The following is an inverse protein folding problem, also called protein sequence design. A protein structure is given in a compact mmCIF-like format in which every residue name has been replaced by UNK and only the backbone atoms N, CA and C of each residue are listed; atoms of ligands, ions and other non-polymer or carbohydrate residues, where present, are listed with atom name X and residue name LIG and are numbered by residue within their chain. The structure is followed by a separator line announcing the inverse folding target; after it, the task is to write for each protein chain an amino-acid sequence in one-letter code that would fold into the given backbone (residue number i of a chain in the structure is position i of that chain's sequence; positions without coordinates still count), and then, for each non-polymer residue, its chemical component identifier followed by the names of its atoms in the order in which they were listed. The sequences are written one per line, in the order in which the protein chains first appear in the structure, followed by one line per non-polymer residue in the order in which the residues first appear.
data_IF_182626067126
#
_entry.id   IF_182626067126
#
_cell.length_a   1.000
_cell.length_b   1.000
_cell.length_c   1.000
_cell.angle_alpha   90.00
_cell.angle_beta   90.00
_cell.angle_gamma   90.00
#
_symmetry.space_group_name_H-M   'P 1'
#
loop_
_entity.id
_entity.type
_entity.pdbx_description
1 polymer ?
#
# COMPACT_ATOMS: atom_id res chain seq x y z
N UNK A 1 -11.15 0.48 -7.91
CA UNK A 1 -10.16 -0.07 -9.18
C UNK A 1 -10.16 -1.75 -9.04
N UNK A 2 -10.06 -2.45 -9.62
CA UNK A 2 -9.55 -3.83 -9.60
C UNK A 2 -8.33 -3.90 -8.99
N UNK A 3 -8.29 -4.76 -7.68
CA UNK A 3 -7.01 -5.08 -6.87
C UNK A 3 -6.90 -6.88 -6.87
N UNK A 4 -6.16 -7.02 -6.39
CA UNK A 4 -5.82 -8.65 -6.72
C UNK A 4 -5.59 -8.87 -5.15
N UNK A 5 -6.97 -9.89 -4.45
CA UNK A 5 -6.25 -10.51 -2.86
C UNK A 5 -5.90 -11.37 -2.97
N UNK A 6 -4.65 -11.83 -2.68
CA UNK A 6 -3.93 -13.26 -2.76
C UNK A 6 -4.02 -13.69 -1.32
N UNK A 7 -4.12 -15.08 -1.47
CA UNK A 7 -4.30 -15.65 0.16
C UNK A 7 -2.48 -16.94 -0.02
N UNK A 8 -2.45 -16.27 1.16
CA UNK A 8 -1.17 -17.43 1.66
C UNK A 8 -0.92 -18.05 2.65
N UNK A 9 -0.52 -19.45 2.37
CA UNK A 9 -0.21 -20.56 3.45
C UNK A 9 0.93 -20.05 4.00
N UNK A 10 1.50 -19.64 5.32
CA UNK A 10 2.39 -19.30 6.06
C UNK A 10 2.42 -20.41 7.34
N UNK A 11 3.39 -20.52 8.01
CA UNK A 11 3.75 -21.33 9.06
C UNK A 11 2.64 -21.26 10.37
N UNK A 12 2.35 -19.99 10.47
CA UNK A 12 1.16 -19.69 11.73
C UNK A 12 -0.31 -19.40 11.35
N UNK A 13 -0.30 -20.14 10.08
CA UNK A 13 -2.05 -20.19 9.29
C UNK A 13 -1.89 -18.85 8.11
N UNK A 14 -3.21 -18.50 7.98
CA UNK A 14 -3.55 -18.07 6.43
C UNK A 14 -2.99 -16.68 6.51
N UNK A 15 -2.61 -15.86 5.10
CA UNK A 15 -2.58 -14.19 5.35
C UNK A 15 -3.37 -14.34 4.24
N UNK A 16 -3.71 -12.23 4.22
CA UNK A 16 -4.78 -12.46 2.82
C UNK A 16 -4.05 -10.92 2.95
N UNK A 17 -3.66 -10.78 1.50
CA UNK A 17 -3.05 -9.66 1.11
C UNK A 17 -3.85 -9.13 -0.55
N UNK A 18 -4.30 -7.96 -0.13
CA UNK A 18 -4.86 -7.15 -1.04
C UNK A 18 -3.35 -6.07 -1.99
N UNK A 19 -3.34 -6.35 -3.09
CA UNK A 19 -2.13 -6.08 -3.70
C UNK A 19 -2.74 -5.59 -5.69
N UNK A 20 -1.89 -4.89 -5.79
CA UNK A 20 -2.47 -3.90 -7.06
C UNK A 20 -2.21 -4.95 -8.14
N UNK A 21 -3.10 -4.95 -9.34
CA UNK A 21 -2.81 -6.03 -10.80
C UNK A 21 -1.66 -6.49 -10.69
N UNK A 22 -0.67 -5.29 -11.35
CA UNK A 22 0.57 -4.70 -11.74
C UNK A 22 1.10 -4.74 -10.41
N UNK A 23 2.46 -5.37 -10.15
CA UNK A 23 3.31 -5.11 -8.94
C UNK A 23 4.29 -3.62 -9.82
N UNK A 24 4.01 -2.36 -9.09
CA UNK A 24 5.08 -1.19 -9.64
C UNK A 24 5.70 -0.73 -8.10
N UNK A 25 6.98 -0.14 -8.37
CA UNK A 25 7.03 0.33 -7.18
C UNK A 25 6.54 1.77 -6.58
N UNK A 26 6.00 2.14 -7.55
CA UNK A 26 5.47 3.45 -7.78
C UNK A 26 3.75 3.70 -7.26
N UNK A 27 3.55 2.33 -7.21
CA UNK A 27 1.97 2.57 -6.92
C UNK A 27 1.81 1.22 -5.53
N UNK A 28 1.10 1.33 -4.58
CA UNK A 28 0.81 0.55 -3.50
C UNK A 28 -0.60 0.59 -2.71
N UNK A 29 -1.41 -0.31 -2.40
CA UNK A 29 -2.19 -0.65 -1.19
C UNK A 29 -1.38 -0.36 -0.07
N UNK A 30 -2.10 0.78 0.69
CA UNK A 30 -1.14 1.20 2.21
C UNK A 30 -2.58 0.58 3.26
N UNK A 31 -1.78 0.03 4.41
CA UNK A 31 -3.01 -0.57 5.71
C UNK A 31 -3.14 0.57 6.53
N UNK A 32 -3.91 0.75 6.91
CA UNK A 32 -4.03 1.16 8.31
C UNK A 32 -4.58 -0.18 9.10
N UNK A 33 -3.99 0.01 10.62
CA UNK A 33 -4.41 -1.08 11.43
C UNK A 33 -4.92 -2.19 10.73
N UNK A 34 -3.71 -3.01 9.95
CA UNK A 34 -3.47 -4.20 9.22
C UNK A 34 -4.99 -4.37 8.28
N UNK A 35 -5.65 -3.24 7.53
CA UNK A 35 -6.67 -3.06 6.59
C UNK A 35 -6.50 -2.47 5.75
N UNK A 36 -6.52 -2.84 4.51
CA UNK A 36 -6.55 -2.08 3.25
C UNK A 36 -7.59 -0.83 3.38
N UNK A 37 -6.85 0.22 3.53
CA UNK A 37 -7.38 1.52 3.58
C UNK A 37 -6.96 2.93 2.44
N UNK A 38 -5.93 2.52 1.95
CA UNK A 38 -5.46 3.41 1.01
C UNK A 38 -4.95 2.84 -0.45
N UNK A 39 -5.12 3.95 -1.24
CA UNK A 39 -4.04 3.84 -2.58
C UNK A 39 -3.50 5.11 -2.90
N UNK A 40 -1.77 4.61 -3.27
CA UNK A 40 -1.47 5.39 -3.21
C UNK A 40 -0.71 5.03 -4.46
N UNK A 41 -0.54 6.14 -5.85
CA UNK A 41 -0.05 6.16 -6.71
C UNK A 41 0.50 7.31 -7.36
N UNK A 42 2.07 7.20 -7.48
CA UNK A 42 3.12 8.63 -7.35
C UNK A 42 2.72 9.29 -9.04
N UNK A 43 2.29 8.38 -9.80
CA UNK A 43 1.62 9.28 -11.01
C UNK A 43 0.06 9.51 -11.12
N UNK A 44 -0.28 9.42 -9.93
CA UNK A 44 -1.60 10.14 -10.38
C UNK A 44 -1.18 11.77 -9.67
N UNK A 45 -1.27 12.43 -11.02
CA UNK A 45 -1.25 13.90 -10.33
C UNK A 45 -2.88 14.08 -10.26
N UNK A 46 -3.87 14.01 -10.01
CA UNK A 46 -5.38 14.51 -9.42
C UNK A 46 -5.47 14.81 -8.45
N UNK A 47 -4.67 14.10 -7.49
CA UNK A 47 -5.13 14.13 -6.00
C UNK A 47 -3.63 14.82 -5.25
N UNK A 48 -3.56 16.05 -4.82
CA UNK A 48 -2.80 16.90 -3.92
C UNK A 48 -2.01 16.01 -3.62
N UNK A 49 -2.34 14.76 -2.36
CA UNK A 49 -1.52 13.73 -1.67
C UNK A 49 -0.58 12.69 -2.54
N UNK A 50 -1.22 12.53 -3.79
CA UNK A 50 -0.19 11.55 -4.69
C UNK A 50 0.62 12.18 -5.57
N UNK A 51 0.19 13.44 -5.65
CA UNK A 51 1.21 14.89 -5.98
C UNK A 51 2.34 14.67 -4.92
N UNK A 52 2.37 15.05 -3.77
CA UNK A 52 3.18 14.98 -2.42
C UNK A 52 3.98 13.93 -2.41
N UNK A 53 2.92 12.68 -2.31
CA UNK A 53 4.14 11.33 -2.32
C UNK A 53 5.03 11.10 -3.82
N UNK A 54 4.47 11.70 -4.99
CA UNK A 54 5.75 11.75 -5.94
C UNK A 54 7.23 12.20 -5.27
N UNK A 55 6.85 13.65 -4.81
CA UNK A 55 7.88 14.38 -4.59
C UNK A 55 8.40 13.22 -3.21
N UNK A 56 7.79 12.98 -2.41
CA UNK A 56 8.64 12.44 -1.54
C UNK A 56 9.13 10.73 -1.74
N UNK A 57 9.20 9.97 -2.75
CA UNK A 57 9.18 8.49 -3.45
C UNK A 57 9.89 8.89 -4.62
N UNK A 58 9.59 9.43 -5.39
CA UNK A 58 10.28 9.49 -6.85
C UNK A 58 11.83 10.33 -6.80
N UNK A 59 11.16 11.63 -6.59
CA UNK A 59 12.29 12.81 -6.46
C UNK A 59 13.15 12.56 -5.43
N UNK A 60 12.51 12.25 -4.10
CA UNK A 60 13.61 11.90 -3.36
C UNK A 60 14.59 10.67 -3.59
N UNK A 61 13.97 9.63 -4.06
CA UNK A 61 14.82 8.60 -4.25
C UNK A 61 14.34 8.10 -3.08
N UNK A 62 13.33 8.24 -2.42
CA UNK A 62 13.45 6.97 -1.37
C UNK A 62 12.27 5.74 -1.56
N UNK A 63 11.72 4.94 -0.53
CA UNK A 63 11.52 3.61 -0.24
C UNK A 63 9.96 3.96 0.05
N UNK A 64 9.07 3.60 -0.83
CA UNK A 64 7.53 3.76 -0.97
C UNK A 64 7.19 3.37 0.68
N UNK A 65 7.65 1.99 1.00
CA UNK A 65 7.58 1.48 2.50
C UNK A 65 7.74 2.12 3.67
N UNK A 66 9.19 2.75 3.11
CA UNK A 66 10.03 3.69 4.60
C UNK A 66 8.98 5.17 4.56
N UNK A 67 8.52 5.60 3.43
CA UNK A 67 7.79 6.85 3.29
C UNK A 67 6.55 6.98 4.27
N UNK A 68 5.85 5.79 4.01
CA UNK A 68 4.66 5.31 4.35
C UNK A 68 4.70 5.28 6.00
N UNK A 69 5.77 4.43 6.37
CA UNK A 69 6.14 4.26 7.85
C UNK A 69 6.28 5.36 8.52
N UNK A 70 7.48 6.27 8.24
CA UNK A 70 7.62 7.72 8.65
C UNK A 70 5.96 8.77 9.02
N UNK A 71 5.30 8.67 7.80
CA UNK A 71 3.71 9.34 7.66
C UNK A 71 3.07 8.57 8.51
N UNK A 72 3.03 7.16 9.04
CA UNK A 72 2.15 6.64 10.40
C UNK A 72 2.94 7.03 11.32
N UNK A 73 4.01 6.82 11.50
CA UNK A 73 4.60 7.02 12.87
C UNK A 73 4.67 8.91 13.56
N UNK A 74 4.81 10.06 12.66
CA UNK A 74 4.81 11.12 12.62
C UNK A 74 2.75 11.39 12.99
N UNK A 75 2.08 10.52 12.83
CA UNK A 75 0.23 10.99 12.75
C UNK A 75 0.07 9.88 13.78
N UNK A 76 0.85 9.05 14.25
CA UNK A 76 0.28 8.27 15.44
C UNK A 76 -0.79 7.65 14.80
N UNK A 77 -0.22 6.60 13.97
CA UNK A 77 -1.64 5.93 13.17
C UNK A 77 -0.88 4.33 12.74
N UNK A 78 -0.97 3.45 12.72
CA UNK A 78 0.02 2.55 12.37
C UNK A 78 -0.32 2.11 11.26
N UNK A 79 0.28 2.84 9.94
CA UNK A 79 0.33 2.09 8.64
C UNK A 79 1.43 1.28 8.13
N UNK A 80 1.52 0.89 6.74
CA UNK A 80 2.00 -0.66 6.35
C UNK A 80 1.67 -0.67 4.70
N UNK A 81 2.51 -0.60 3.81
CA UNK A 81 2.59 -1.68 2.82
C UNK A 81 2.79 -2.66 2.74
N UNK A 82 2.27 -4.07 2.87
CA UNK A 82 2.67 -5.20 3.04
C UNK A 82 2.98 -5.85 1.74
N UNK A 83 3.76 -6.91 1.82
CA UNK A 83 4.53 -7.70 1.12
C UNK A 83 4.02 -9.09 1.05
N UNK A 84 4.31 -9.92 -0.57
CA UNK A 84 4.18 -11.70 -0.13
C UNK A 84 5.07 -11.69 1.04
N UNK A 85 4.57 -12.91 2.32
CA UNK A 85 5.23 -12.98 3.57
C UNK A 85 6.71 -13.95 2.53
N UNK A 86 8.00 -13.74 3.26
CA UNK A 86 8.74 -14.46 2.70
C UNK A 86 9.03 -16.41 2.56
N UNK A 87 8.08 -16.53 3.69
CA UNK A 87 8.00 -18.40 4.02
C UNK A 87 6.71 -18.22 3.57
N UNK A 88 6.04 -18.48 2.53
CA UNK A 88 4.79 -18.73 2.41
C UNK A 88 4.37 -19.62 0.72
N UNK A 89 3.67 -20.12 0.25
CA UNK A 89 2.66 -20.62 -0.47
C UNK A 89 1.41 -19.80 -1.04
N UNK A 90 1.76 -19.52 -2.06
CA UNK A 90 0.08 -18.86 -2.31
C UNK A 90 -0.94 -20.16 -2.60
N UNK A 91 -1.68 -19.93 -2.00
CA UNK A 91 -3.17 -20.61 -2.10
C UNK A 91 -3.74 -20.49 -3.19
N UNK A 92 -4.50 -19.04 -2.95
CA UNK A 92 -5.26 -18.65 -4.24
C UNK A 92 -5.04 -17.35 -4.16
N UNK A 93 -5.71 -16.87 -5.57
CA UNK A 93 -5.67 -15.41 -5.97
C UNK A 93 -7.12 -14.91 -6.47
N UNK A 94 -7.92 -13.74 -5.86
CA UNK A 94 -9.29 -13.22 -6.40
C UNK A 94 -9.55 -11.96 -6.85
N UNK A 95 -9.82 -11.72 -7.88
CA UNK A 95 -10.07 -10.01 -8.36
C UNK A 95 -10.89 -9.49 -7.08
N UNK A 96 -10.54 -8.37 -7.01
CA UNK A 96 -12.12 -7.88 -6.03
C UNK A 96 -12.14 -6.23 -6.92
N UNK A 97 -12.95 -5.62 -6.81
CA UNK A 97 -13.08 -3.97 -6.99
C UNK A 97 -13.59 -3.49 -5.55
N UNK A 98 -12.75 -2.96 -5.05
CA UNK A 98 -12.63 -1.54 -4.44
C UNK A 98 -11.83 -0.35 -4.38
N UNK A 99 -13.20 0.50 -4.06
CA UNK A 99 -12.53 2.05 -3.74
C UNK A 99 -11.63 2.04 -2.43
N UNK A 100 -10.63 2.62 -2.85
CA UNK A 100 -9.49 2.98 -1.65
C UNK A 100 -8.82 4.49 -2.48
N UNK A 101 -9.22 5.23 -1.45
CA UNK A 101 -9.03 6.37 -1.06
C UNK A 101 -7.32 7.15 -1.33
N UNK A 102 -6.84 7.99 -1.60
CA UNK A 102 -5.37 8.76 -1.35
C UNK A 102 -5.60 8.59 0.14
N UNK A 103 -4.05 8.44 0.52
CA UNK A 103 -3.86 9.10 2.29
C UNK A 103 -4.59 10.46 2.70
N UNK A 104 -4.75 10.64 3.51
CA UNK A 104 -5.49 12.42 4.13
C UNK A 104 -4.07 13.00 3.69
N UNK A 105 -4.41 14.36 3.21
CA UNK A 105 -3.42 15.18 3.28
C UNK A 105 -2.84 15.90 4.12
N UNK A 106 -3.16 15.93 5.10
CA UNK A 106 -2.92 16.34 6.51
C UNK A 106 -1.41 15.09 6.80
N UNK A 107 -1.91 14.68 6.57
CA UNK A 107 -0.68 13.50 6.96
C UNK A 107 0.93 13.56 6.12
N UNK A 108 0.52 13.92 4.98
CA UNK A 108 2.12 14.08 3.85
C UNK A 108 1.97 15.28 3.68
N UNK A 109 2.05 16.25 4.13
CA UNK A 109 2.51 17.54 4.45
C UNK A 109 3.61 17.99 5.19
#
# INVERSE_FOLDING_TARGET
MTFKLTTYKTLTGEKQILETKTRKSTEAVVYENNQPAYLVDCFDLQTESNVQMNYLVLCQQRSMKNVIEEIGEKNNVNLTVKEAPLFSIKKSSEDKDIELPPLPIEWVN
#
